data_IF_157525724384
#
_entry.id   IF_157525724384
#
_cell.length_a   1.000
_cell.length_b   1.000
_cell.length_c   1.000
_cell.angle_alpha   90.00
_cell.angle_beta   90.00
_cell.angle_gamma   90.00
#
_symmetry.space_group_name_H-M   'P 1'
#
loop_
_entity.id
_entity.type
_entity.pdbx_description
1 polymer ?
#
# COMPACT_ATOMS: atom_id res chain seq x y z
N UNK A 1 34.64 -51.87 -1.36
CA UNK A 1 35.78 -52.41 -0.44
C UNK A 1 36.45 -51.80 -0.38
N UNK A 2 36.61 -51.17 1.23
CA UNK A 2 37.21 -51.70 2.21
C UNK A 2 39.21 -51.57 1.77
N UNK A 3 40.01 -50.63 2.87
CA UNK A 3 40.20 -50.41 3.93
C UNK A 3 40.96 -48.44 4.16
N UNK A 4 40.85 -47.76 5.28
CA UNK A 4 40.69 -48.30 6.80
C UNK A 4 42.26 -47.64 7.40
N UNK A 5 42.21 -46.56 8.26
CA UNK A 5 43.54 -45.86 9.04
C UNK A 5 42.87 -44.39 9.30
N UNK A 6 42.40 -44.09 10.47
CA UNK A 6 42.90 -44.33 11.33
C UNK A 6 43.71 -43.12 12.45
N UNK A 7 42.98 -42.40 13.01
CA UNK A 7 43.31 -41.29 14.42
C UNK A 7 42.22 -41.23 15.19
N UNK A 8 41.94 -41.62 16.29
CA UNK A 8 41.73 -41.39 17.79
C UNK A 8 42.29 -39.56 17.88
N UNK A 9 41.46 -38.90 18.58
CA UNK A 9 42.04 -38.38 20.05
C UNK A 9 40.48 -38.13 20.91
N UNK A 10 39.91 -38.67 21.67
CA UNK A 10 39.95 -38.16 22.74
C UNK A 10 38.91 -36.97 23.40
N UNK A 11 37.85 -37.23 24.02
CA UNK A 11 36.76 -36.75 25.14
C UNK A 11 37.39 -35.95 26.27
N UNK A 12 37.19 -34.97 26.85
CA UNK A 12 37.06 -34.74 28.13
C UNK A 12 35.90 -33.82 28.81
N UNK A 13 34.53 -34.55 28.76
CA UNK A 13 33.66 -33.76 30.32
C UNK A 13 34.30 -33.64 31.24
N UNK A 14 34.14 -32.08 31.81
CA UNK A 14 34.08 -31.61 33.23
C UNK A 14 32.78 -30.97 33.53
N UNK A 15 32.17 -31.48 34.14
CA UNK A 15 30.77 -30.63 35.08
C UNK A 15 31.19 -30.62 36.62
N UNK A 16 31.18 -29.09 37.09
CA UNK A 16 31.53 -29.12 38.42
C UNK A 16 30.52 -27.84 38.75
N UNK A 17 29.74 -28.19 40.22
CA UNK A 17 28.52 -28.22 40.85
C UNK A 17 28.77 -26.57 41.11
N UNK A 18 27.26 -26.22 41.29
CA UNK A 18 26.60 -25.23 42.67
C UNK A 18 27.40 -24.47 43.78
N UNK A 19 27.53 -23.21 43.70
CA UNK A 19 27.80 -22.42 45.06
C UNK A 19 26.40 -21.57 44.76
N UNK A 20 25.77 -21.79 46.02
CA UNK A 20 24.30 -20.17 46.37
C UNK A 20 25.66 -19.83 47.40
N UNK A 21 25.61 -18.44 47.72
CA UNK A 21 25.19 -17.67 48.76
C UNK A 21 24.56 -15.86 48.23
N UNK A 22 23.63 -15.94 49.27
CA UNK A 22 22.82 -14.83 49.19
C UNK A 22 23.82 -13.52 50.27
N UNK A 23 23.19 -12.13 49.39
CA UNK A 23 23.65 -10.77 49.75
C UNK A 23 22.94 -9.55 49.01
N UNK A 24 21.34 -9.51 50.07
CA UNK A 24 21.02 -7.91 49.96
C UNK A 24 21.89 -6.90 50.43
N UNK A 25 21.52 -5.87 48.95
CA UNK A 25 21.90 -4.57 49.29
C UNK A 25 20.67 -3.64 48.78
N UNK A 26 20.41 -2.78 49.25
CA UNK A 26 19.26 -1.72 49.01
C UNK A 26 20.36 -0.40 48.56
N UNK A 27 19.13 0.48 48.16
CA UNK A 27 19.57 1.70 47.61
C UNK A 27 20.59 2.05 46.41
N UNK A 28 20.12 2.36 45.36
CA UNK A 28 20.06 3.90 45.15
C UNK A 28 19.10 4.10 43.27
N UNK A 29 18.21 5.17 43.97
CA UNK A 29 17.58 5.75 42.59
C UNK A 29 18.62 6.47 42.32
N UNK A 30 19.22 6.29 40.99
CA UNK A 30 19.97 7.24 40.26
C UNK A 30 18.87 7.69 39.51
N UNK A 31 18.42 9.22 39.43
CA UNK A 31 17.85 9.63 37.95
C UNK A 31 18.98 10.03 36.90
N UNK A 32 18.83 9.16 36.07
CA UNK A 32 19.38 8.98 34.80
C UNK A 32 18.78 9.06 33.41
N UNK A 33 18.30 10.45 32.98
CA UNK A 33 18.12 11.28 31.64
C UNK A 33 16.60 10.85 31.61
N UNK A 34 16.03 11.72 31.81
CA UNK A 34 14.47 12.03 31.10
C UNK A 34 15.03 12.92 29.50
N UNK A 35 15.27 12.26 28.85
CA UNK A 35 15.48 12.19 27.13
C UNK A 35 14.01 13.45 27.07
N UNK A 36 14.44 14.42 26.30
CA UNK A 36 13.10 15.26 25.99
C UNK A 36 12.88 14.61 24.74
N UNK A 37 12.15 13.30 25.44
CA UNK A 37 11.24 13.09 24.08
C UNK A 37 10.75 14.18 23.65
N UNK A 38 10.63 14.70 22.26
CA UNK A 38 9.86 15.91 21.63
C UNK A 38 8.59 14.80 21.76
N UNK A 39 7.91 15.90 22.56
CA UNK A 39 6.10 15.61 22.73
C UNK A 39 5.75 15.13 21.37
N UNK A 40 5.45 14.07 20.39
CA UNK A 40 4.60 13.76 19.22
C UNK A 40 3.11 14.54 19.56
N UNK A 41 2.55 15.27 18.28
CA UNK A 41 1.05 15.92 18.30
C UNK A 41 0.63 15.53 17.34
N UNK A 42 -0.12 15.04 17.14
CA UNK A 42 -1.11 14.29 15.84
C UNK A 42 -2.45 15.44 16.18
N UNK A 43 -3.23 16.08 15.22
CA UNK A 43 -4.47 16.87 16.05
C UNK A 43 -5.04 15.33 14.57
N UNK A 44 -6.39 14.97 14.77
CA UNK A 44 -7.14 14.60 13.75
C UNK A 44 -8.57 14.92 13.40
N UNK A 45 -9.29 14.65 12.10
CA UNK A 45 -10.57 15.66 12.02
C UNK A 45 -11.56 14.24 12.22
N UNK A 46 -12.91 14.74 12.20
CA UNK A 46 -14.01 14.17 13.10
C UNK A 46 -13.82 12.69 11.77
N UNK A 47 -13.17 12.93 10.90
CA UNK A 47 -13.10 11.58 9.94
C UNK A 47 -12.16 10.79 10.04
N UNK A 48 -11.30 11.23 11.31
CA UNK A 48 -9.95 10.30 11.68
C UNK A 48 -8.97 10.91 10.12
N UNK A 49 -8.98 11.97 9.62
CA UNK A 49 -7.54 12.49 8.56
C UNK A 49 -6.56 13.79 9.45
N UNK A 50 -5.71 13.98 8.97
CA UNK A 50 -4.64 14.84 9.97
C UNK A 50 -5.75 16.54 9.63
N UNK A 51 -5.91 17.05 10.56
CA UNK A 51 -6.91 18.38 10.58
C UNK A 51 -5.92 19.41 9.86
N UNK A 52 -6.62 20.23 9.91
CA UNK A 52 -5.59 21.50 9.00
C UNK A 52 -5.82 22.11 8.21
N UNK A 53 -5.95 20.42 7.46
CA UNK A 53 -5.89 21.07 5.67
C UNK A 53 -7.74 20.65 5.72
N UNK A 54 -8.30 21.57 4.39
CA UNK A 54 -9.70 21.96 3.91
C UNK A 54 -10.12 20.63 3.70
N UNK A 55 -10.50 20.10 3.93
CA UNK A 55 -10.97 18.78 3.19
C UNK A 55 -11.84 18.74 2.41
N UNK A 56 -12.83 19.74 2.70
CA UNK A 56 -14.28 20.46 1.88
C UNK A 56 -12.90 20.75 0.14
N UNK A 57 -12.14 20.64 0.46
CA UNK A 57 -11.57 20.71 -1.23
C UNK A 57 -10.71 20.03 -1.77
N UNK A 58 -10.55 18.91 -1.30
CA UNK A 58 -10.21 17.85 -1.38
C UNK A 58 -10.75 16.77 -1.78
N UNK A 59 -10.61 16.04 -3.63
CA UNK A 59 -11.51 14.67 -3.59
C UNK A 59 -10.99 13.36 -2.91
N UNK A 60 -12.14 12.64 -1.89
CA UNK A 60 -11.59 11.49 -1.39
C UNK A 60 -12.33 10.67 -2.12
N UNK A 61 -13.06 10.64 -3.24
CA UNK A 61 -13.55 9.93 -4.54
C UNK A 61 -12.70 8.95 -4.51
N UNK A 62 -12.94 8.18 -4.74
CA UNK A 62 -11.90 6.89 -5.84
C UNK A 62 -11.93 7.46 -7.12
N UNK A 63 -11.00 7.79 -8.03
CA UNK A 63 -11.06 8.88 -9.40
C UNK A 63 -10.18 7.65 -10.26
N UNK A 64 -10.11 7.92 -11.57
CA UNK A 64 -9.44 7.44 -12.35
C UNK A 64 -8.82 8.51 -13.22
N UNK A 65 -7.89 8.56 -13.65
CA UNK A 65 -6.99 9.46 -14.73
C UNK A 65 -6.00 9.07 -15.37
N UNK A 66 -5.52 10.22 -15.81
CA UNK A 66 -4.71 9.43 -17.39
C UNK A 66 -3.36 10.65 -17.05
N UNK A 67 -2.50 10.30 -17.18
CA UNK A 67 -1.00 10.90 -17.68
C UNK A 67 -1.37 11.04 -19.03
N UNK A 68 -1.00 12.46 -20.16
CA UNK A 68 -1.24 12.46 -21.37
C UNK A 68 0.25 13.72 -21.96
N UNK A 69 1.24 13.21 -23.00
CA UNK A 69 1.95 14.51 -23.07
C UNK A 69 1.17 15.94 -23.45
N UNK A 70 1.75 16.72 -23.50
CA UNK A 70 1.34 17.81 -23.65
C UNK A 70 1.04 18.29 -25.27
N UNK A 71 2.53 18.16 -25.48
CA UNK A 71 3.00 18.35 -27.04
C UNK A 71 3.34 16.89 -27.90
N UNK A 72 3.44 15.69 -27.05
CA UNK A 72 3.78 14.86 -28.34
C UNK A 72 2.59 13.56 -28.34
N UNK A 73 2.82 13.26 -29.64
CA UNK A 73 1.52 12.01 -30.01
C UNK A 73 1.68 10.61 -28.99
N UNK A 74 2.78 10.34 -28.36
CA UNK A 74 2.83 9.13 -27.56
C UNK A 74 2.99 9.40 -25.77
N UNK A 75 2.88 8.64 -25.08
CA UNK A 75 3.40 8.42 -23.99
C UNK A 75 4.56 7.73 -23.78
N UNK A 76 4.20 6.52 -24.85
CA UNK A 76 5.14 5.36 -24.60
C UNK A 76 6.55 5.74 -24.14
N UNK A 77 7.76 6.28 -24.70
CA UNK A 77 8.63 7.45 -24.37
C UNK A 77 9.02 7.39 -22.98
N UNK A 78 8.01 8.15 -22.28
CA UNK A 78 7.87 8.49 -21.21
C UNK A 78 7.83 7.49 -19.92
N UNK A 79 7.03 6.61 -20.58
CA UNK A 79 6.94 5.73 -19.21
C UNK A 79 8.10 4.61 -19.24
N UNK A 80 8.89 4.39 -20.68
CA UNK A 80 9.92 3.61 -20.88
C UNK A 80 11.10 4.12 -19.84
N UNK A 81 10.88 5.98 -19.91
CA UNK A 81 11.96 6.31 -19.17
C UNK A 81 11.77 6.11 -17.84
N UNK A 82 10.55 6.12 -17.34
CA UNK A 82 10.48 6.10 -15.61
C UNK A 82 10.49 3.98 -14.88
N UNK A 83 9.94 3.56 -16.18
CA UNK A 83 10.45 2.34 -16.03
C UNK A 83 11.53 1.87 -15.81
N UNK A 84 12.73 2.40 -16.74
CA UNK A 84 14.15 2.45 -16.66
C UNK A 84 14.43 2.85 -15.32
N UNK A 85 14.10 4.42 -14.56
CA UNK A 85 14.52 4.80 -13.35
C UNK A 85 13.78 3.98 -12.33
N UNK A 86 12.66 3.55 -12.50
CA UNK A 86 12.11 2.53 -11.26
C UNK A 86 13.20 1.12 -10.92
N UNK A 87 13.77 1.06 -12.04
CA UNK A 87 14.37 -0.23 -11.82
C UNK A 87 16.00 -0.15 -10.55
N UNK A 88 16.25 1.06 -11.08
CA UNK A 88 17.53 2.08 -10.52
C UNK A 88 17.40 2.21 -9.05
N UNK A 89 15.82 2.53 -8.34
CA UNK A 89 15.33 2.73 -6.95
C UNK A 89 15.64 1.70 -5.90
N UNK A 90 15.79 1.95 -4.77
CA UNK A 90 15.21 1.20 -3.87
C UNK A 90 13.73 0.79 -3.97
N UNK A 91 13.68 -0.55 -4.55
CA UNK A 91 12.14 -1.16 -3.83
C UNK A 91 11.52 -1.12 -3.27
N UNK A 92 10.63 -0.97 -2.73
CA UNK A 92 9.61 -1.05 -1.21
C UNK A 92 9.92 -0.18 -0.66
N UNK A 93 10.99 0.88 -0.81
CA UNK A 93 11.16 1.92 0.28
C UNK A 93 10.96 3.28 -0.35
N UNK A 94 10.33 3.92 0.65
CA UNK A 94 9.49 5.53 0.21
C UNK A 94 10.20 6.85 0.80
N UNK A 95 10.35 7.35 -0.35
CA UNK A 95 10.62 8.56 0.09
C UNK A 95 10.38 10.24 0.02
N UNK A 96 10.65 11.18 1.00
CA UNK A 96 9.31 12.40 0.93
C UNK A 96 10.39 13.32 0.02
N UNK A 97 9.26 14.05 -0.62
CA UNK A 97 9.04 15.38 -1.93
C UNK A 97 8.58 16.32 -0.82
N UNK A 98 9.08 16.97 -0.18
CA UNK A 98 8.52 18.62 -0.08
C UNK A 98 7.93 19.50 -0.60
N UNK A 99 6.34 19.77 -0.59
CA UNK A 99 5.55 20.34 -1.10
C UNK A 99 6.33 21.88 -1.75
N UNK A 100 7.36 22.43 -0.94
CA UNK A 100 8.39 23.34 -1.51
C UNK A 100 9.68 23.08 -2.52
N UNK A 101 9.65 21.59 -2.13
CA UNK A 101 11.13 20.96 -2.91
C UNK A 101 10.69 21.40 -4.42
N UNK A 102 11.79 21.60 -5.47
CA UNK A 102 11.96 21.75 -6.62
C UNK A 102 12.26 20.41 -7.21
N UNK A 103 11.72 18.98 -7.90
CA UNK A 103 11.98 17.87 -8.37
C UNK A 103 12.92 18.17 -9.02
N UNK A 104 13.91 16.68 -8.62
CA UNK A 104 15.57 16.56 -9.04
C UNK A 104 15.84 15.40 -10.07
N UNK A 105 14.90 14.51 -10.12
CA UNK A 105 14.79 13.47 -11.50
C UNK A 105 13.40 13.38 -11.68
N UNK A 106 12.89 12.85 -12.58
CA UNK A 106 11.71 12.49 -13.05
C UNK A 106 10.55 11.36 -12.75
N UNK A 107 11.05 11.18 -11.71
CA UNK A 107 10.16 10.51 -10.48
C UNK A 107 9.41 11.20 -10.03
N UNK A 108 10.03 11.97 -9.04
CA UNK A 108 10.09 13.42 -8.30
C UNK A 108 9.46 14.41 -9.20
N UNK A 109 9.32 14.41 -10.46
CA UNK A 109 8.81 15.42 -11.22
C UNK A 109 7.15 14.70 -11.54
N UNK A 110 7.06 13.64 -11.42
CA UNK A 110 5.22 12.84 -11.53
C UNK A 110 5.29 13.13 -10.34
N UNK A 111 5.84 12.64 -9.08
CA UNK A 111 5.03 12.75 -8.03
C UNK A 111 4.90 14.51 -7.52
N UNK A 112 5.37 15.46 -7.74
CA UNK A 112 5.02 16.69 -7.98
C UNK A 112 3.91 16.99 -8.76
N UNK A 113 3.83 16.40 -9.81
CA UNK A 113 2.63 16.51 -10.97
C UNK A 113 1.57 16.04 -10.04
N UNK A 114 1.51 15.14 -9.66
CA UNK A 114 0.13 14.53 -8.91
C UNK A 114 -0.12 15.05 -7.60
N UNK A 115 0.94 15.45 -6.67
CA UNK A 115 0.92 16.47 -5.72
C UNK A 115 -0.02 17.79 -5.85
N UNK A 116 0.86 18.44 -7.04
CA UNK A 116 0.21 19.97 -7.68
C UNK A 116 -1.14 19.90 -8.51
N UNK A 117 -1.66 18.66 -8.66
CA UNK A 117 -3.03 17.85 -9.62
C UNK A 117 -4.62 18.22 -8.34
N UNK A 118 -3.62 17.33 -7.64
CA UNK A 118 -4.74 16.69 -6.22
C UNK A 118 -5.02 18.13 -5.10
N UNK A 119 -4.36 18.82 -5.22
CA UNK A 119 -3.77 20.05 -3.76
C UNK A 119 -4.44 21.20 -4.45
N UNK A 120 -4.46 21.33 -5.59
CA UNK A 120 -4.56 22.18 -6.60
C UNK A 120 -5.51 23.47 -5.84
N UNK A 121 -6.74 23.38 -5.52
CA UNK A 121 -8.07 23.94 -4.77
C UNK A 121 -7.83 24.24 -3.60
N UNK A 122 -6.91 23.38 -3.32
CA UNK A 122 -6.63 23.41 -1.71
C UNK A 122 -5.41 24.16 -0.81
N UNK A 123 -4.60 25.02 -1.92
CA UNK A 123 -2.75 25.60 -1.63
C UNK A 123 -2.91 26.38 -0.60
N UNK A 124 -4.19 27.08 -0.75
CA UNK A 124 -4.03 28.44 0.55
C UNK A 124 -4.25 28.20 1.29
N UNK A 125 -4.32 26.73 1.69
CA UNK A 125 -5.12 26.45 3.15
C UNK A 125 -4.28 25.59 3.87
N UNK A 126 -2.88 24.82 2.89
CA UNK A 126 -1.83 24.06 3.33
C UNK A 126 -0.70 24.36 3.66
N UNK A 127 0.10 24.38 4.50
CA UNK A 127 1.35 24.56 4.93
C UNK A 127 1.93 23.35 4.63
N UNK A 128 2.58 24.27 3.15
CA UNK A 128 3.91 23.78 2.33
C UNK A 128 4.68 23.60 2.58
N UNK A 129 5.67 23.57 4.13
CA UNK A 129 6.45 23.68 4.91
C UNK A 129 6.38 22.09 5.93
N UNK A 130 5.09 21.93 6.20
CA UNK A 130 4.70 20.39 6.54
C UNK A 130 3.61 19.42 5.56
N UNK A 131 3.84 20.02 4.16
CA UNK A 131 3.27 19.08 3.64
C UNK A 131 3.91 18.47 2.21
N UNK A 132 3.88 17.32 1.79
CA UNK A 132 4.56 16.92 0.64
C UNK A 132 3.81 15.51 0.05
N UNK A 133 4.52 14.83 -0.80
CA UNK A 133 4.44 13.91 -1.77
C UNK A 133 5.34 12.81 -1.30
N UNK A 134 4.49 11.28 -0.64
CA UNK A 134 5.47 10.17 -0.02
C UNK A 134 5.24 9.42 -1.34
N UNK A 135 6.74 9.45 -2.28
CA UNK A 135 6.53 8.19 -2.82
C UNK A 135 7.88 6.96 -3.09
N UNK A 136 7.20 6.10 -3.87
CA UNK A 136 7.76 4.45 -4.31
C UNK A 136 7.27 4.30 -5.16
N UNK A 137 8.54 2.89 -5.68
CA UNK A 137 8.25 2.53 -6.55
C UNK A 137 7.37 0.78 -6.37
N UNK A 138 7.09 0.28 -7.41
CA UNK A 138 6.60 -1.34 -7.05
C UNK A 138 7.23 -1.65 -8.56
N UNK A 139 8.01 -3.03 -7.96
CA UNK A 139 8.74 -3.83 -9.33
C UNK A 139 7.85 -5.29 -9.36
N UNK A 140 6.91 -5.74 -9.76
CA UNK A 140 6.36 -7.09 -9.14
C UNK A 140 6.37 -7.82 -10.43
N UNK A 141 7.12 -9.20 -10.53
CA UNK A 141 7.58 -9.81 -11.76
C UNK A 141 6.02 -10.81 -11.87
N UNK A 142 6.08 -10.98 -13.19
CA UNK A 142 4.35 -11.45 -12.92
C UNK A 142 5.13 -13.42 -13.68
N UNK A 143 4.02 -14.25 -12.24
CA UNK A 143 4.11 -15.47 -12.05
C UNK A 143 5.12 -16.03 -10.89
N UNK A 144 5.82 -15.21 -10.27
CA UNK A 144 5.96 -15.58 -8.57
C UNK A 144 5.05 -15.24 -7.76
N UNK A 145 4.63 -15.96 -7.39
CA UNK A 145 3.38 -15.79 -6.56
C UNK A 145 3.54 -15.49 -5.04
N UNK A 146 5.57 -15.13 -4.79
CA UNK A 146 5.79 -14.77 -3.95
C UNK A 146 5.36 -12.77 -3.25
N UNK A 147 5.86 -12.43 -4.70
CA UNK A 147 5.42 -11.13 -4.43
C UNK A 147 3.82 -10.17 -4.69
N UNK A 148 2.40 -11.00 -4.10
CA UNK A 148 1.65 -10.22 -4.02
C UNK A 148 1.78 -9.22 -3.08
N UNK A 149 1.07 -8.34 -3.51
CA UNK A 149 0.86 -7.10 -2.62
C UNK A 149 -0.46 -7.15 -2.11
N UNK A 150 -0.45 -7.74 -0.79
CA UNK A 150 -1.33 -8.27 0.31
C UNK A 150 -2.35 -7.02 0.79
N UNK A 151 -3.38 -6.95 1.37
CA UNK A 151 -4.34 -6.09 1.74
C UNK A 151 -3.47 -5.29 2.87
N UNK A 152 -3.54 -3.86 2.73
CA UNK A 152 -3.13 -2.76 3.79
C UNK A 152 -3.78 -1.75 3.82
N UNK A 153 -3.09 -1.11 4.90
CA UNK A 153 -3.56 0.35 4.82
C UNK A 153 -2.20 1.44 4.81
N UNK A 154 -2.37 2.39 3.79
CA UNK A 154 -1.12 3.29 3.96
C UNK A 154 -1.16 3.88 5.26
N UNK A 155 -0.08 4.09 5.87
CA UNK A 155 0.18 5.03 7.18
C UNK A 155 1.55 5.21 7.62
N UNK A 156 1.54 5.80 8.13
CA UNK A 156 2.92 6.54 8.91
C UNK A 156 3.36 5.43 9.84
N UNK A 157 4.36 4.35 9.47
CA UNK A 157 4.95 3.30 9.75
C UNK A 157 5.52 3.26 11.43
N UNK A 158 6.01 4.24 11.55
CA UNK A 158 6.82 4.72 12.39
C UNK A 158 6.09 5.07 13.57
N UNK A 159 5.20 5.65 13.36
CA UNK A 159 4.27 6.11 14.34
C UNK A 159 3.49 4.84 14.79
N UNK A 160 3.17 4.10 14.11
CA UNK A 160 2.48 2.50 14.25
C UNK A 160 3.37 1.57 15.37
N UNK A 161 4.76 1.99 14.97
CA UNK A 161 5.52 1.20 15.82
C UNK A 161 6.16 1.53 16.96
N UNK A 162 5.81 3.30 17.14
CA UNK A 162 6.30 3.69 18.48
C UNK A 162 5.37 4.09 19.19
N UNK A 163 3.90 4.56 18.47
CA UNK A 163 3.09 4.99 19.51
C UNK A 163 1.30 4.26 19.18
N UNK A 164 1.65 3.31 18.30
CA UNK A 164 0.46 2.13 18.18
C UNK A 164 -0.94 2.87 17.78
N UNK A 165 -0.48 4.16 16.52
CA UNK A 165 -1.60 4.81 16.56
C UNK A 165 -1.39 4.57 14.76
N UNK A 166 -3.00 4.46 14.05
CA UNK A 166 -2.62 4.88 12.65
C UNK A 166 -3.08 6.40 12.18
N UNK A 167 -1.88 6.47 11.31
CA UNK A 167 -1.96 8.15 10.66
C UNK A 167 -1.96 7.78 9.24
N UNK A 168 -2.84 8.61 8.60
CA UNK A 168 -3.21 7.89 7.18
C UNK A 168 -2.95 9.43 6.36
N UNK A 169 -2.20 9.24 5.21
CA UNK A 169 -2.07 9.98 4.25
C UNK A 169 -3.18 10.65 3.36
N UNK A 170 -4.17 11.99 3.39
CA UNK A 170 -5.06 12.28 2.71
C UNK A 170 -5.61 11.54 1.85
N UNK A 171 -4.77 11.54 0.81
CA UNK A 171 -5.01 10.91 -0.62
C UNK A 171 -3.99 9.64 -0.95
N UNK A 172 -4.15 8.43 -1.10
CA UNK A 172 -3.10 7.39 -1.78
C UNK A 172 -3.44 6.92 -2.87
N UNK A 173 -2.53 7.47 -3.69
CA UNK A 173 -2.28 6.78 -5.65
C UNK A 173 -1.61 5.59 -5.87
N UNK A 174 -2.06 5.43 -7.25
CA UNK A 174 -1.32 4.32 -7.84
C UNK A 174 -1.26 4.32 -9.40
N UNK A 175 0.10 4.91 -9.77
CA UNK A 175 0.16 5.38 -11.44
C UNK A 175 0.61 3.87 -11.79
N UNK A 176 0.34 3.06 -12.62
CA UNK A 176 0.77 2.16 -13.61
C UNK A 176 1.63 2.63 -14.70
N UNK A 177 2.73 2.34 -14.80
CA UNK A 177 3.65 2.93 -15.66
C UNK A 177 3.71 0.99 -16.50
N UNK A 178 3.22 0.35 -16.14
CA UNK A 178 2.97 -0.68 -17.47
C UNK A 178 1.79 -0.96 -17.48
N UNK A 179 1.05 -2.02 -18.34
CA UNK A 179 -0.25 -2.28 -18.41
C UNK A 179 -0.44 -3.88 -17.88
N UNK A 180 0.29 -4.07 -17.29
CA UNK A 180 0.32 -5.54 -16.78
C UNK A 180 0.19 -6.39 -15.03
N UNK A 181 -0.18 -7.40 -15.05
CA UNK A 181 -0.53 -7.85 -13.40
C UNK A 181 -1.48 -7.71 -12.73
N UNK A 182 -1.19 -7.91 -11.78
CA UNK A 182 -3.09 -7.76 -10.89
C UNK A 182 -3.60 -6.24 -10.93
N UNK A 183 -4.98 -6.43 -10.73
CA UNK A 183 -5.44 -5.31 -10.38
C UNK A 183 -5.36 -4.86 -9.08
N UNK A 184 -5.24 -3.49 -8.92
CA UNK A 184 -5.82 -2.78 -7.68
C UNK A 184 -7.18 -3.21 -7.00
N UNK A 185 -7.18 -3.39 -6.53
CA UNK A 185 -8.42 -3.71 -5.46
C UNK A 185 -8.69 -2.44 -4.44
N UNK A 186 -9.62 -1.76 -4.15
CA UNK A 186 -9.88 -0.72 -3.01
C UNK A 186 -11.21 -1.14 -2.40
N UNK A 187 -10.79 -1.66 -1.02
CA UNK A 187 -12.34 -1.06 -0.21
C UNK A 187 -12.35 -0.02 0.74
N UNK A 188 -14.02 0.56 0.31
CA UNK A 188 -14.03 1.54 0.95
C UNK A 188 -14.43 1.06 2.54
N UNK A 189 -13.45 0.82 3.26
CA UNK A 189 -13.40 0.54 4.65
C UNK A 189 -12.08 1.42 5.26
N UNK A 190 -11.84 1.75 6.49
CA UNK A 190 -11.20 2.59 7.58
C UNK A 190 -10.19 1.66 8.19
N UNK A 191 -9.26 1.82 8.70
CA UNK A 191 -8.90 1.08 10.01
C UNK A 191 -9.01 2.27 11.43
N UNK A 192 -9.07 1.36 12.96
CA UNK A 192 -9.36 2.64 13.95
C UNK A 192 -8.10 3.40 13.83
N UNK A 193 -8.24 3.90 14.92
CA UNK A 193 -7.43 5.34 15.29
C UNK A 193 -5.64 4.25 16.17
N UNK A 194 -6.10 3.57 16.82
CA UNK A 194 -5.66 2.60 17.55
C UNK A 194 -5.24 1.68 16.57
N UNK A 195 -3.88 0.96 16.25
CA UNK A 195 -3.57 0.28 15.62
C UNK A 195 -4.07 -1.64 16.06
N UNK A 196 -4.52 -1.75 17.18
CA UNK A 196 -5.20 -2.67 18.04
C UNK A 196 -6.43 -2.90 17.59
N UNK A 197 -6.75 -1.70 17.19
CA UNK A 197 -8.40 -1.39 16.95
C UNK A 197 -8.91 -2.34 16.48
N UNK A 198 -10.23 -3.43 16.83
CA UNK A 198 -10.24 -4.63 15.98
C UNK A 198 -11.41 -4.05 15.15
N UNK A 199 -10.97 -4.33 13.37
CA UNK A 199 -11.78 -4.02 12.41
C UNK A 199 -12.65 -5.01 11.76
N UNK A 200 -12.55 -6.19 12.88
CA UNK A 200 -13.17 -7.47 12.08
C UNK A 200 -15.12 -7.59 12.26
N UNK A 201 -15.55 -6.44 13.07
CA UNK A 201 -17.03 -6.37 12.34
C UNK A 201 -16.92 -5.21 11.28
N UNK A 202 -16.64 -4.78 10.32
CA UNK A 202 -16.64 -3.79 9.51
C UNK A 202 -16.90 -4.76 8.07
N UNK A 203 -18.16 -3.85 7.92
CA UNK A 203 -18.92 -4.37 6.31
C UNK A 203 -18.74 -3.57 5.55
N UNK A 204 -18.07 -4.16 4.32
CA UNK A 204 -17.51 -3.08 3.18
C UNK A 204 -18.63 -3.27 2.32
N UNK A 205 -19.53 -2.29 1.80
CA UNK A 205 -20.52 -1.86 0.74
C UNK A 205 -19.68 -1.61 -0.73
N UNK A 206 -18.78 -1.14 -0.92
CA UNK A 206 -18.25 -0.07 -1.76
C UNK A 206 -16.55 -0.54 -2.23
N UNK A 207 -16.58 -0.40 -3.04
CA UNK A 207 -15.25 -1.19 -3.81
C UNK A 207 -14.54 -0.98 -5.20
N UNK A 208 -13.40 -0.89 -5.70
CA UNK A 208 -12.97 -0.60 -6.77
C UNK A 208 -11.93 -1.33 -7.30
N UNK A 209 -12.19 -2.16 -8.25
CA UNK A 209 -10.96 -3.22 -9.50
C UNK A 209 -10.77 -2.26 -10.19
N UNK A 210 -9.59 -1.83 -9.84
CA UNK A 210 -8.56 -1.31 -10.98
C UNK A 210 -7.42 -2.24 -12.16
N UNK A 211 -7.58 -2.74 -13.07
CA UNK A 211 -6.99 -3.21 -14.05
C UNK A 211 -5.36 -2.39 -14.48
N UNK A 212 -4.78 -2.57 -14.23
CA UNK A 212 -3.36 -2.27 -14.91
C UNK A 212 -3.04 -2.08 -16.31
N UNK A 213 -3.25 -0.54 -16.62
CA UNK A 213 -3.40 0.59 -17.72
C UNK A 213 -2.09 1.45 -17.80
N UNK A 214 -0.84 1.21 -18.78
CA UNK A 214 -0.08 2.01 -18.74
C UNK A 214 -0.11 3.69 -18.82
N UNK A 215 0.25 4.37 -17.78
CA UNK A 215 -0.31 5.68 -18.02
C UNK A 215 -1.49 5.89 -17.51
N UNK A 216 -2.16 4.97 -16.78
CA UNK A 216 -3.94 5.23 -15.75
C UNK A 216 -3.17 5.49 -14.32
N UNK A 217 -3.73 6.39 -13.56
CA UNK A 217 -3.49 7.24 -12.31
C UNK A 217 -4.93 6.65 -11.40
N UNK A 218 -4.55 5.71 -10.85
CA UNK A 218 -5.96 6.05 -9.59
C UNK A 218 -5.19 6.69 -8.14
N UNK A 219 -6.41 7.38 -8.02
CA UNK A 219 -6.32 7.97 -6.55
C UNK A 219 -7.59 7.68 -5.79
N UNK A 220 -7.70 7.56 -4.52
CA UNK A 220 -8.89 7.69 -3.56
C UNK A 220 -8.40 7.86 -1.79
N UNK A 221 -9.38 7.90 -1.24
CA UNK A 221 -8.86 8.21 0.18
C UNK A 221 -8.00 6.99 0.93
N UNK A 222 -7.08 7.93 1.35
CA UNK A 222 -5.64 7.15 1.70
C UNK A 222 -6.12 6.23 3.25
N UNK A 223 -7.01 6.33 4.02
CA UNK A 223 -7.63 5.77 4.76
C UNK A 223 -8.69 3.72 4.50
N UNK A 224 -8.22 3.97 2.84
CA UNK A 224 -9.08 2.79 2.55
C UNK A 224 -8.36 1.60 2.52
N UNK A 225 -8.26 0.31 3.15
CA UNK A 225 -7.94 -0.92 2.86
C UNK A 225 -7.70 -0.91 0.85
N UNK A 226 -6.68 -1.69 0.77
CA UNK A 226 -6.42 -1.82 -0.60
C UNK A 226 -5.03 -2.89 -0.69
N UNK A 227 -4.74 -3.41 -2.04
CA UNK A 227 -4.08 -4.45 -2.39
C UNK A 227 -4.02 -4.43 -3.69
N UNK A 228 -3.12 -5.35 -4.15
CA UNK A 228 -2.96 -6.34 -5.68
C UNK A 228 -2.86 -7.37 -5.50
N UNK A 229 -3.40 -8.92 -5.11
CA UNK A 229 -3.57 -9.78 -5.05
C UNK A 229 -2.98 -10.37 -6.21
N UNK A 230 -1.93 -11.14 -6.38
CA UNK A 230 -1.24 -11.95 -7.38
C UNK A 230 -2.39 -13.44 -8.42
N UNK A 231 -3.06 -13.98 -7.06
CA UNK A 231 -4.03 -14.81 -7.54
C UNK A 231 -5.28 -14.11 -8.53
N UNK A 232 -5.17 -12.73 -8.68
CA UNK A 232 -6.04 -12.14 -9.64
C UNK A 232 -5.40 -11.33 -11.10
N UNK A 233 -3.83 -11.82 -11.20
CA UNK A 233 -3.73 -11.67 -12.48
C UNK A 233 -4.60 -12.37 -13.78
N UNK A 234 -4.22 -11.95 -14.99
CA UNK A 234 -5.00 -12.64 -15.92
C UNK A 234 -4.03 -13.88 -16.17
N UNK A 235 -4.40 -14.91 -16.64
CA UNK A 235 -3.66 -16.29 -16.74
C UNK A 235 -3.06 -16.04 -18.35
N UNK A 236 -2.75 -14.83 -19.45
CA UNK A 236 -2.54 -14.37 -20.62
C UNK A 236 -1.82 -13.64 -20.60
N UNK A 237 -1.49 -13.15 -19.16
CA UNK A 237 0.08 -11.83 -19.32
C UNK A 237 1.30 -12.69 -19.03
N UNK A 238 1.75 -13.02 -20.11
CA UNK A 238 2.85 -13.19 -20.73
C UNK A 238 4.18 -12.36 -20.68
N UNK A 239 3.63 -10.95 -19.85
CA UNK A 239 4.60 -9.68 -19.75
C UNK A 239 5.23 -9.90 -18.10
N UNK A 240 6.40 -9.58 -18.03
CA UNK A 240 7.03 -9.89 -17.05
C UNK A 240 6.89 -9.44 -15.85
N UNK A 241 6.67 -7.95 -15.87
CA UNK A 241 6.83 -6.76 -15.06
C UNK A 241 5.34 -5.78 -14.88
N UNK A 242 4.95 -6.07 -13.77
CA UNK A 242 4.07 -5.18 -13.28
C UNK A 242 5.01 -3.92 -12.29
N UNK A 243 4.55 -1.95 -13.02
CA UNK A 243 5.68 -1.35 -12.46
C UNK A 243 4.80 -0.34 -12.31
N UNK A 244 4.36 0.18 -11.39
CA UNK A 244 3.35 1.11 -10.71
C UNK A 244 4.53 1.83 -9.67
N UNK A 245 4.20 3.53 -10.02
CA UNK A 245 4.71 4.49 -8.78
C UNK A 245 3.41 5.05 -8.28
N UNK A 246 3.89 4.72 -6.63
CA UNK A 246 2.91 5.38 -5.25
C UNK A 246 3.56 6.34 -5.07
N UNK A 247 2.41 7.41 -4.95
CA UNK A 247 2.50 8.97 -4.12
C UNK A 247 1.31 9.45 -3.70
N UNK A 248 1.50 9.01 -2.00
CA UNK A 248 0.61 9.03 -0.76
C UNK A 248 0.82 10.91 -0.72
N UNK A 249 -0.13 11.68 -0.57
CA UNK A 249 -0.63 13.01 -0.40
C UNK A 249 -0.09 13.12 0.98
N UNK A 250 0.08 13.86 1.53
CA UNK A 250 0.32 14.54 3.13
C UNK A 250 0.24 16.06 3.29
N UNK A 251 -0.68 16.56 3.79
CA UNK A 251 -1.10 17.81 3.98
C UNK A 251 -0.94 17.88 5.69
N UNK A 252 0.17 19.20 6.16
CA UNK A 252 0.04 19.72 7.56
C UNK A 252 0.53 18.59 7.91
N UNK A 253 1.33 17.82 7.59
CA UNK A 253 1.89 16.47 8.36
C UNK A 253 3.07 15.88 7.24
N UNK A 254 4.02 15.49 8.02
CA UNK A 254 5.48 15.20 6.95
C UNK A 254 5.29 13.90 7.88
N UNK A 255 5.03 12.17 7.37
CA UNK A 255 5.29 11.42 8.10
C UNK A 255 6.71 10.88 8.19
N UNK A 256 6.63 10.09 9.25
CA UNK A 256 8.10 10.05 10.41
C UNK A 256 8.34 8.51 9.84
N UNK A 257 10.39 8.95 10.09
CA UNK A 257 11.32 7.92 9.44
C UNK A 257 11.05 7.99 8.11
N UNK A 258 10.63 9.02 7.13
CA UNK A 258 10.89 8.96 5.70
C UNK A 258 11.38 10.08 5.10
N UNK A 259 12.89 9.87 4.59
CA UNK A 259 13.71 10.92 3.98
C UNK A 259 13.27 11.15 2.59
N UNK A 260 14.37 12.63 2.01
CA UNK A 260 14.39 12.42 0.54
C UNK A 260 15.31 11.46 -0.03
N UNK A 261 15.04 11.15 -1.01
CA UNK A 261 15.51 10.38 -2.32
C UNK A 261 17.20 10.56 -1.98
N UNK A 262 18.10 9.78 -1.97
CA UNK A 262 19.20 10.05 -1.28
C UNK A 262 20.14 10.55 -3.05
N UNK A 263 21.03 11.94 -2.64
CA UNK A 263 21.50 12.64 -3.75
C UNK A 263 22.43 12.26 -4.85
N UNK A 264 23.03 11.36 -3.86
CA UNK A 264 23.97 10.51 -4.65
C UNK A 264 23.22 9.59 -5.84
N UNK A 265 21.96 8.91 -5.72
CA UNK A 265 21.42 8.21 -6.79
C UNK A 265 20.99 9.08 -7.63
N UNK A 266 20.33 10.55 -7.64
CA UNK A 266 19.66 11.00 -8.29
C UNK A 266 20.76 11.09 -9.75
N UNK A 267 21.78 11.23 -10.13
CA UNK A 267 22.55 11.26 -10.97
C UNK A 267 22.50 9.95 -12.22
N UNK A 268 21.50 9.11 -11.53
CA UNK A 268 21.82 7.91 -12.00
C UNK A 268 20.01 7.54 -12.56
N UNK A 269 19.12 8.51 -12.76
CA UNK A 269 18.17 8.73 -12.89
C UNK A 269 17.59 9.87 -13.85
N UNK A 270 16.63 9.95 -14.79
CA UNK A 270 16.54 10.30 -15.78
C UNK A 270 16.13 12.30 -15.29
N UNK A 271 16.47 12.86 -15.80
CA UNK A 271 16.23 14.93 -15.51
C UNK A 271 14.71 14.73 -15.49
N UNK A 272 14.39 15.73 -14.49
CA UNK A 272 12.80 16.45 -14.64
C UNK A 272 12.41 16.51 -16.24
N UNK A 273 12.84 17.33 -17.09
CA UNK A 273 13.04 17.55 -18.00
C UNK A 273 12.66 16.56 -19.43
N UNK A 274 12.81 15.14 -18.78
CA UNK A 274 12.09 13.98 -19.35
C UNK A 274 10.94 13.50 -19.44
N UNK A 275 10.33 14.42 -18.79
CA UNK A 275 9.09 13.83 -18.37
C UNK A 275 8.00 15.51 -17.97
N UNK A 276 8.77 16.72 -18.25
CA UNK A 276 7.73 18.28 -18.32
C UNK A 276 7.15 18.11 -19.18
N UNK A 277 6.73 17.64 -20.35
CA UNK A 277 5.58 17.69 -21.27
C UNK A 277 4.10 16.86 -20.60
N UNK A 278 4.84 16.07 -19.59
CA UNK A 278 3.02 14.57 -19.13
C UNK A 278 2.89 15.82 -18.07
N UNK A 279 1.05 15.57 -18.20
CA UNK A 279 0.39 16.55 -17.04
C UNK A 279 -0.68 15.05 -16.76
N UNK A 280 -1.02 15.28 -15.45
CA UNK A 280 -2.45 14.41 -15.17
C UNK A 280 -3.54 15.12 -15.58
N UNK A 281 -4.16 14.51 -16.47
CA UNK A 281 -5.69 15.09 -16.30
C UNK A 281 -6.90 14.01 -16.16
N UNK A 282 -8.33 14.66 -15.96
CA UNK A 282 -9.43 13.94 -15.99
C UNK A 282 -9.89 13.58 -16.98
N UNK A 283 -10.02 12.83 -17.63
CA UNK A 283 -10.99 12.17 -19.13
C UNK A 283 -12.35 12.14 -19.07
N UNK A 284 -12.57 11.80 -17.61
CA UNK A 284 -13.90 11.70 -16.66
C UNK A 284 -13.95 10.68 -16.40
N UNK A 285 -15.12 10.04 -15.05
CA UNK A 285 -15.26 8.57 -14.52
C UNK A 285 -15.61 7.58 -15.31
N UNK A 286 -14.64 6.96 -15.62
CA UNK A 286 -14.79 5.66 -16.74
C UNK A 286 -14.72 5.14 -16.14
N UNK A 287 -15.07 4.69 -15.19
CA UNK A 287 -15.36 3.26 -14.26
C UNK A 287 -16.60 2.51 -14.07
N UNK A 288 -16.55 1.30 -14.89
CA UNK A 288 -18.40 0.57 -14.70
C UNK A 288 -18.62 0.36 -13.63
N UNK A 289 -19.69 0.76 -13.11
CA UNK A 289 -20.72 0.49 -12.27
C UNK A 289 -21.21 -1.68 -12.32
N UNK A 290 -20.88 -1.86 -11.51
CA UNK A 290 -21.50 -3.14 -11.13
C UNK A 290 -22.00 -3.45 -9.28
N UNK A 291 -22.74 -4.27 -9.44
CA UNK A 291 -23.70 -4.26 -8.74
C UNK A 291 -23.96 -6.19 -8.46
N UNK A 292 -23.02 -6.21 -7.13
CA UNK A 292 -22.41 -7.80 -7.06
C UNK A 292 -23.48 -8.34 -5.66
N UNK A 293 -23.90 -9.54 -6.51
CA UNK A 293 -25.25 -10.02 -5.40
C UNK A 293 -27.00 -10.26 -5.60
N UNK A 294 -26.72 -9.35 -6.66
CA UNK A 294 -28.34 -9.33 -7.13
C UNK A 294 -28.96 -10.29 -7.91
N UNK A 295 -29.82 -11.45 -7.46
CA UNK A 295 -30.08 -12.30 -8.32
C UNK A 295 -31.31 -11.96 -9.28
N UNK A 296 -31.69 -10.99 -9.59
CA UNK A 296 -32.67 -10.52 -10.51
C UNK A 296 -32.47 -10.10 -11.97
N UNK A 297 -31.27 -10.19 -12.86
CA UNK A 297 -31.13 -9.83 -14.10
C UNK A 297 -29.53 -9.75 -14.60
N UNK A 298 -29.88 -11.04 -15.34
CA UNK A 298 -28.17 -11.78 -15.83
C UNK A 298 -28.04 -12.30 -14.16
N UNK A 299 -27.35 -13.39 -14.92
CA UNK A 299 -26.06 -13.89 -13.12
C UNK A 299 -24.97 -13.43 -13.63
N UNK A 300 -24.93 -12.32 -13.13
CA UNK A 300 -23.46 -11.73 -12.86
C UNK A 300 -22.70 -12.69 -11.89
N UNK A 301 -21.46 -13.40 -12.59
CA UNK A 301 -20.80 -14.23 -11.79
C UNK A 301 -19.73 -13.83 -11.17
N UNK A 302 -19.76 -13.39 -9.77
CA UNK A 302 -19.17 -13.54 -8.90
C UNK A 302 -17.88 -14.71 -7.67
N UNK A 303 -16.92 -14.29 -7.38
CA UNK A 303 -16.36 -15.35 -6.54
C UNK A 303 -16.21 -14.58 -5.13
N UNK A 304 -16.49 -15.32 -4.17
CA UNK A 304 -15.96 -15.19 -2.93
C UNK A 304 -13.83 -15.43 -2.84
N UNK A 305 -13.58 -14.49 -2.81
CA UNK A 305 -11.75 -14.87 -2.03
C UNK A 305 -11.54 -14.48 -1.00
N UNK A 306 -10.41 -14.96 -0.10
CA UNK A 306 -10.36 -14.89 1.10
C UNK A 306 -8.67 -14.36 1.28
N UNK A 307 -8.52 -13.24 2.03
CA UNK A 307 -7.20 -13.07 1.84
C UNK A 307 -6.87 -12.70 3.35
N UNK A 308 -5.92 -13.27 4.17
CA UNK A 308 -5.23 -13.23 5.54
C UNK A 308 -4.22 -11.87 5.51
N UNK A 309 -4.63 -10.96 5.99
CA UNK A 309 -3.24 -9.15 6.39
C UNK A 309 -3.69 -9.04 8.01
N UNK A 310 -3.06 -7.85 8.38
CA UNK A 310 -2.19 -7.89 9.54
C UNK A 310 -1.20 -7.50 9.91
N UNK A 311 -0.30 -7.10 10.94
CA UNK A 311 0.62 -7.08 11.41
C UNK A 311 2.27 -7.89 11.28
N UNK A 312 1.60 -9.46 11.28
CA UNK A 312 2.16 -10.77 11.20
C UNK A 312 1.42 -11.12 9.60
N UNK A 313 0.43 -10.54 9.27
CA UNK A 313 -0.54 -10.63 7.72
C UNK A 313 -1.24 -12.24 8.00
N UNK A 314 -1.80 -12.15 9.01
CA UNK A 314 -2.18 -13.56 9.25
C UNK A 314 -3.47 -13.12 10.39
N UNK A 315 -3.38 -11.80 10.92
CA UNK A 315 -4.29 -11.44 12.24
C UNK A 315 -6.35 -11.18 11.90
N UNK A 316 -6.10 -11.34 10.27
CA UNK A 316 -7.17 -10.62 9.77
C UNK A 316 -7.97 -11.30 8.94
N UNK A 317 -9.28 -12.22 8.61
CA UNK A 317 -9.45 -12.36 7.14
C UNK A 317 -10.34 -11.43 6.69
N UNK A 318 -9.59 -11.35 4.98
CA UNK A 318 -10.81 -10.09 4.22
C UNK A 318 -11.64 -11.09 3.36
N UNK A 319 -12.58 -11.41 3.40
CA UNK A 319 -13.59 -11.92 2.77
C UNK A 319 -14.25 -11.16 1.62
N UNK A 320 -13.86 -11.17 0.55
CA UNK A 320 -14.13 -10.06 -0.49
C UNK A 320 -14.84 -10.59 -1.72
N UNK A 321 -15.74 -10.43 -2.34
CA UNK A 321 -16.58 -11.23 -3.50
C UNK A 321 -16.07 -9.94 -4.41
N UNK A 322 -15.59 -10.80 -5.46
CA UNK A 322 -14.94 -9.83 -6.69
C UNK A 322 -15.64 -10.66 -8.34
N UNK A 323 -15.24 -9.92 -9.17
CA UNK A 323 -16.48 -10.36 -10.20
C UNK A 323 -15.32 -11.74 -11.14
N UNK A 324 -16.07 -12.92 -11.56
CA UNK A 324 -15.28 -13.62 -11.78
C UNK A 324 -14.52 -13.43 -12.99
N UNK A 325 -13.58 -14.16 -13.65
CA UNK A 325 -12.81 -14.27 -14.99
C UNK A 325 -13.78 -13.57 -15.86
N UNK A 326 -14.29 -14.68 -16.55
CA UNK A 326 -15.36 -14.06 -17.18
C UNK A 326 -16.06 -13.12 -17.05
N UNK A 327 -16.70 -12.64 -15.89
CA UNK A 327 -17.32 -11.38 -16.08
C UNK A 327 -16.05 -9.82 -16.23
N UNK A 328 -15.01 -10.16 -15.66
CA UNK A 328 -13.67 -8.85 -15.85
C UNK A 328 -13.55 -9.21 -17.60
N UNK A 329 -13.16 -10.67 -18.15
CA UNK A 329 -12.90 -10.45 -19.53
C UNK A 329 -14.01 -9.88 -20.60
N UNK A 330 -15.59 -10.39 -20.21
CA UNK A 330 -16.43 -9.10 -21.22
C UNK A 330 -15.82 -8.02 -20.66
N UNK A 331 -16.28 -7.35 -19.64
CA UNK A 331 -15.77 -5.42 -19.63
C UNK A 331 -14.79 -4.93 -19.89
N UNK A 332 -13.62 -6.19 -19.53
CA UNK A 332 -12.28 -5.62 -20.97
C UNK A 332 -12.55 -5.45 -21.90
N UNK A 333 -13.26 -6.79 -22.99
CA UNK A 333 -13.67 -6.55 -24.09
C UNK A 333 -14.60 -5.27 -24.44
N UNK A 334 -14.80 -4.87 -23.57
CA UNK A 334 -15.67 -3.42 -24.13
C UNK A 334 -14.97 -2.04 -23.70
N UNK A 335 -13.88 -2.38 -23.26
CA UNK A 335 -12.55 -1.09 -22.91
C UNK A 335 -13.14 -0.86 -21.35
N UNK A 336 -13.55 -1.54 -20.71
CA UNK A 336 -14.04 -0.73 -19.07
C UNK A 336 -12.57 -1.55 -18.34
N UNK A 337 -11.41 -0.88 -17.75
CA UNK A 337 -10.19 -1.12 -17.03
C UNK A 337 -10.38 -0.96 -15.62
N UNK A 338 -11.73 -0.19 -15.75
CA UNK A 338 -11.98 -0.13 -14.01
C UNK A 338 -13.13 -0.33 -13.74
N UNK A 339 -13.72 -1.23 -12.73
CA UNK A 339 -14.98 -1.49 -11.71
C UNK A 339 -15.36 -1.20 -11.12
N UNK A 340 -15.93 -0.40 -10.65
CA UNK A 340 -17.28 0.56 -9.39
C UNK A 340 -18.08 -0.74 -8.38
N UNK A 341 -17.38 -1.43 -7.71
CA UNK A 341 -18.14 -2.66 -7.06
C UNK A 341 -18.92 -2.02 -5.88
N UNK A 342 -20.40 -2.36 -5.93
CA UNK A 342 -21.74 -2.10 -5.15
C UNK A 342 -21.98 -3.63 -4.33
N UNK A 343 -21.67 -4.10 -3.13
CA UNK A 343 -21.87 -5.05 -2.76
C UNK A 343 -23.41 -4.92 -2.40
N UNK A 344 -24.52 -5.79 -2.67
CA UNK A 344 -25.63 -6.11 -2.24
C UNK A 344 -25.61 -6.45 -0.63
N UNK A 345 -26.40 -6.51 0.13
CA UNK A 345 -26.47 -6.65 1.55
C UNK A 345 -26.12 -8.30 2.10
N UNK A 346 -26.56 -8.86 1.28
CA UNK A 346 -26.51 -10.18 1.57
C UNK A 346 -24.97 -10.93 0.98
N UNK A 347 -24.31 -9.75 0.16
CA UNK A 347 -22.59 -10.44 -0.65
C UNK A 347 -22.18 -8.97 0.11
N UNK A 348 -21.81 -9.14 1.01
CA UNK A 348 -20.50 -7.67 1.39
C UNK A 348 -20.00 -8.17 1.78
N UNK A 349 -18.49 -7.68 1.05
CA UNK A 349 -17.36 -7.81 1.81
C UNK A 349 -17.17 -7.54 3.30
N UNK A 350 -16.17 -8.46 3.62
CA UNK A 350 -16.18 -8.28 5.54
C UNK A 350 -14.68 -8.66 5.95
N UNK A 351 -13.96 -7.68 6.98
CA UNK A 351 -13.31 -8.50 7.55
C UNK A 351 -14.06 -9.07 8.93
N UNK A 352 -12.82 -9.93 9.07
CA UNK A 352 -13.36 -11.11 10.53
C UNK A 352 -11.98 -11.76 10.94
N UNK A 353 -11.76 -12.13 12.16
CA UNK A 353 -10.95 -12.51 12.98
C UNK A 353 -10.40 -13.46 12.53
N UNK A 354 -8.76 -13.65 11.65
CA UNK A 354 -8.62 -15.23 11.57
C UNK A 354 -8.08 -16.27 12.65
N UNK A 355 -9.17 -16.33 13.39
CA UNK A 355 -8.55 -17.71 14.36
C UNK A 355 -8.02 -18.74 13.87
N UNK A 356 -7.02 -19.34 14.34
CA UNK A 356 -6.57 -21.02 13.60
C UNK A 356 -7.72 -21.46 14.47
N UNK A 357 -8.62 -22.35 13.17
CA UNK A 357 -8.50 -23.30 13.93
C UNK A 357 -8.32 -24.46 15.25
N UNK A 358 -8.37 -24.22 16.38
CA UNK A 358 -8.20 -24.97 17.52
C UNK A 358 -8.24 -26.47 16.93
N UNK A 359 -6.91 -26.91 16.58
CA UNK A 359 -7.17 -28.64 16.40
C UNK A 359 -8.26 -29.53 17.24
N UNK A 360 -9.67 -29.70 16.54
CA UNK A 360 -10.11 -30.48 17.86
C UNK A 360 -9.02 -31.92 17.71
N UNK A 361 -9.06 -31.60 19.56
CA UNK A 361 -8.38 -33.32 19.79
C UNK A 361 -10.09 -33.64 19.66
N UNK A 362 -10.22 -35.02 18.84
CA UNK A 362 -10.77 -35.76 19.11
C UNK A 362 -10.72 -36.09 20.25
N UNK A 363 -11.64 -36.23 21.49
CA UNK A 363 -11.98 -36.68 22.39
C UNK A 363 -12.78 -38.28 22.11
N UNK A 364 -11.70 -39.21 22.21
CA UNK A 364 -12.41 -40.62 21.93
C UNK A 364 -12.66 -40.69 23.62
N UNK A 365 -14.11 -40.98 23.32
CA UNK A 365 -14.52 -41.08 24.46
C UNK A 365 -14.41 -42.64 24.69
N UNK A 366 -14.47 -43.13 26.23
CA UNK A 366 -13.92 -44.71 26.64
C UNK A 366 -14.48 -45.44 25.83
#
# INVERSE_FOLDING_TARGET
>A
MAAGGGGDYASASSSSSLHDDDSSHSDSMDSGSSGSGESFEVTLDAHGRIAGAFTSKLNFNTRVLFFAPKNASSLKPYLSALVSDASKTFVQESFWLPANLKPRCALEAIAKEIYTFHTKDARDDIDTAASGAEWWVQLRTVGEKKETISFHFDKDEELVDTHGINVHPHISTVTYLTSRGAPTTILETTAGFSYEDDISASTVTRGTLSTPVAGKHLAFDGRYLHGAPSNLTPDEDECELRCTLLVNIWLNFKPTGIDLFPQEEIDALAAPSAVADLHLHDNGDVARRLTLGRQGGGRQSYHVHEYPFGPTGVEHLLRVPLPSLESKQHHASQGWTTLDLRFARECVASVQPNKPQASGKRRRTP
#
